data_IF_573870013002
#
_entry.id   IF_573870013002
#
_cell.length_a   1.000
_cell.length_b   1.000
_cell.length_c   1.000
_cell.angle_alpha   90.00
_cell.angle_beta   90.00
_cell.angle_gamma   90.00
#
_symmetry.space_group_name_H-M   'P 1'
#
loop_
_entity.id
_entity.type
_entity.pdbx_description
1 polymer ?
#
# COMPACT_ATOMS: atom_id res chain seq x y z
N UNK A 1 -9.07 -38.77 74.95
CA UNK A 1 -7.53 -39.00 74.35
C UNK A 1 -8.08 -38.67 72.68
N UNK A 2 -8.26 -37.27 72.10
CA UNK A 2 -8.46 -36.96 70.90
C UNK A 2 -7.36 -35.97 70.16
N UNK A 3 -6.82 -36.14 69.48
CA UNK A 3 -5.92 -35.33 68.75
C UNK A 3 -6.91 -34.20 67.87
N UNK A 4 -6.14 -33.18 67.89
CA UNK A 4 -7.07 -32.13 66.80
C UNK A 4 -6.73 -31.61 65.58
N UNK A 5 -8.04 -31.02 64.88
CA UNK A 5 -8.35 -30.58 63.40
C UNK A 5 -7.15 -29.88 63.43
N UNK A 6 -6.36 -29.78 62.26
CA UNK A 6 -5.32 -28.72 61.43
C UNK A 6 -6.40 -28.25 60.13
N UNK A 7 -6.85 -27.24 60.44
CA UNK A 7 -7.45 -26.10 59.40
C UNK A 7 -6.66 -26.15 58.30
N UNK A 8 -6.48 -26.39 57.06
CA UNK A 8 -5.95 -26.35 55.86
C UNK A 8 -6.18 -24.63 55.40
N UNK A 9 -5.81 -23.59 55.76
CA UNK A 9 -5.46 -22.19 55.34
C UNK A 9 -5.75 -22.38 53.35
N UNK A 10 -6.56 -22.31 52.96
CA UNK A 10 -6.87 -22.03 51.08
C UNK A 10 -6.22 -20.68 50.83
N UNK A 11 -5.13 -20.99 50.20
CA UNK A 11 -3.97 -19.95 49.86
C UNK A 11 -4.89 -19.65 48.39
N UNK A 12 -5.45 -18.46 48.88
CA UNK A 12 -6.45 -17.39 47.42
C UNK A 12 -5.19 -17.14 46.39
N UNK A 13 -5.03 -17.76 44.85
CA UNK A 13 -4.65 -17.09 44.11
C UNK A 13 -5.11 -16.03 43.85
N UNK A 14 -4.17 -14.82 43.26
CA UNK A 14 -5.06 -13.71 42.75
C UNK A 14 -5.20 -13.81 41.08
N UNK A 15 -6.35 -13.76 41.08
CA UNK A 15 -6.45 -13.89 39.30
C UNK A 15 -5.77 -12.51 38.88
N UNK A 16 -4.48 -12.99 37.95
CA UNK A 16 -4.47 -11.82 37.04
C UNK A 16 -5.00 -12.08 35.83
N UNK A 17 -5.74 -10.50 35.61
CA UNK A 17 -6.81 -10.19 34.69
C UNK A 17 -5.55 -10.22 34.00
N UNK A 18 -5.43 -10.97 32.63
CA UNK A 18 -3.85 -10.34 31.79
C UNK A 18 -5.18 -9.51 31.03
N UNK A 19 -5.17 -8.26 30.82
CA UNK A 19 -5.73 -7.54 29.59
C UNK A 19 -4.44 -8.02 28.84
N UNK A 20 -4.77 -9.14 28.00
CA UNK A 20 -4.36 -8.71 26.56
C UNK A 20 -4.84 -7.45 25.80
N UNK A 21 -4.29 -6.30 26.01
CA UNK A 21 -4.56 -5.14 25.04
C UNK A 21 -4.62 -5.57 23.57
N UNK A 22 -5.67 -6.22 22.61
CA UNK A 22 -5.19 -6.44 21.67
C UNK A 22 -4.45 -5.35 20.29
N UNK A 23 -3.41 -5.57 19.76
CA UNK A 23 -2.85 -5.04 18.81
C UNK A 23 -3.52 -5.35 17.69
N UNK A 24 -4.35 -4.89 17.61
CA UNK A 24 -4.76 -4.78 16.45
C UNK A 24 -3.67 -4.93 15.20
N UNK A 25 -3.22 -5.87 14.29
CA UNK A 25 -2.21 -5.78 13.58
C UNK A 25 -2.80 -4.60 12.41
N UNK A 26 -2.16 -3.59 12.86
CA UNK A 26 -2.34 -2.78 11.59
C UNK A 26 -1.31 -3.19 10.02
N UNK A 27 -2.44 -3.71 9.48
CA UNK A 27 -1.28 -4.44 8.33
C UNK A 27 -0.66 -3.04 7.53
N UNK A 28 0.61 -3.59 7.59
CA UNK A 28 1.97 -2.58 7.21
C UNK A 28 1.95 -2.71 5.79
N UNK A 29 2.20 -1.59 4.91
CA UNK A 29 2.29 -1.28 3.74
C UNK A 29 3.78 -1.58 3.40
N UNK A 30 4.63 -2.42 2.70
CA UNK A 30 5.87 -1.98 2.35
C UNK A 30 5.97 -1.02 0.97
N UNK A 31 6.77 0.60 1.35
CA UNK A 31 6.70 1.42 0.63
C UNK A 31 8.26 1.78 0.51
N UNK A 32 8.43 2.20 -0.91
CA UNK A 32 9.93 3.01 -1.15
C UNK A 32 9.73 4.44 -0.86
N UNK A 33 10.88 4.73 -0.33
CA UNK A 33 11.05 6.56 0.33
C UNK A 33 10.82 7.69 -0.57
N UNK A 34 10.79 7.07 -2.04
CA UNK A 34 10.51 8.26 -3.26
C UNK A 34 8.33 7.61 -3.26
N UNK A 35 8.22 6.61 -3.20
CA UNK A 35 6.35 6.26 -3.20
C UNK A 35 6.14 7.16 -2.02
N UNK A 36 6.65 7.16 -0.86
CA UNK A 36 5.89 7.62 0.30
C UNK A 36 6.04 9.05 0.05
N UNK A 37 7.14 9.39 -0.64
CA UNK A 37 6.78 11.57 -0.61
C UNK A 37 5.79 11.86 -1.92
N UNK A 38 5.83 10.99 -2.68
CA UNK A 38 4.65 11.18 -3.75
C UNK A 38 3.45 11.20 -3.48
N UNK A 39 3.37 10.50 -2.48
CA UNK A 39 2.03 10.49 -1.58
C UNK A 39 1.22 11.28 -0.64
N UNK A 40 2.83 11.90 0.09
CA UNK A 40 2.50 12.58 0.80
C UNK A 40 2.26 13.97 0.04
N UNK A 41 3.01 14.12 -1.11
CA UNK A 41 2.72 15.36 -2.04
C UNK A 41 1.45 15.63 -2.59
N UNK A 42 0.88 14.55 -3.08
CA UNK A 42 -0.47 14.32 -3.49
C UNK A 42 -1.12 14.39 -2.53
N UNK A 43 -1.37 14.34 -0.96
CA UNK A 43 -1.98 14.59 0.22
C UNK A 43 -2.17 16.12 0.34
N UNK A 44 -1.01 16.95 0.46
CA UNK A 44 -0.85 18.10 0.78
C UNK A 44 -1.07 18.85 -0.94
N UNK A 45 -1.58 18.60 -1.60
CA UNK A 45 -2.02 19.29 -2.77
C UNK A 45 -3.69 19.21 -2.51
N UNK A 46 -4.00 18.19 -2.18
CA UNK A 46 -5.14 17.76 -2.10
C UNK A 46 -5.54 18.91 -0.75
N UNK A 47 -4.91 19.10 0.38
CA UNK A 47 -5.36 19.63 1.49
C UNK A 47 -5.20 21.25 1.07
N UNK A 48 -4.31 21.09 0.64
CA UNK A 48 -3.94 22.83 0.79
C UNK A 48 -4.44 23.48 -0.86
N UNK A 49 -4.82 22.72 -2.03
CA UNK A 49 -5.14 23.29 -3.04
C UNK A 49 -6.72 23.25 -2.92
N UNK A 50 -7.26 21.60 -3.57
CA UNK A 50 -8.01 21.19 -3.81
C UNK A 50 -9.43 21.23 -3.52
N UNK A 51 -9.09 21.14 -1.60
CA UNK A 51 -10.03 21.20 -0.83
C UNK A 51 -10.16 22.33 -0.73
N UNK A 52 -9.71 23.73 -0.23
CA UNK A 52 -10.20 24.96 -0.61
C UNK A 52 -10.87 25.99 -1.77
N UNK A 53 -10.57 25.23 -2.85
CA UNK A 53 -10.83 25.51 -4.36
C UNK A 53 -12.53 24.84 -4.26
N UNK A 54 -12.93 23.79 -3.92
CA UNK A 54 -13.86 22.68 -3.98
C UNK A 54 -15.16 23.85 -3.16
N UNK A 55 -14.93 24.14 -1.81
CA UNK A 55 -15.06 24.99 -0.53
C UNK A 55 -15.84 26.44 -1.31
N UNK A 56 -14.82 26.80 -2.30
CA UNK A 56 -15.47 27.76 -3.07
C UNK A 56 -15.72 27.66 -4.14
N UNK A 57 -15.98 27.12 -4.77
CA UNK A 57 -17.01 26.58 -5.71
C UNK A 57 -18.76 26.05 -5.27
N UNK A 58 -18.31 25.60 -4.14
CA UNK A 58 -19.87 25.30 -3.51
C UNK A 58 -20.43 26.67 -2.62
N UNK A 59 -19.41 27.65 -2.13
CA UNK A 59 -20.11 28.57 -1.98
C UNK A 59 -20.66 29.57 -2.95
N UNK A 60 -20.14 29.45 -4.15
CA UNK A 60 -20.37 30.23 -5.07
C UNK A 60 -21.45 29.91 -5.90
N UNK A 61 -21.45 28.39 -5.82
CA UNK A 61 -22.67 28.07 -6.43
C UNK A 61 -24.00 28.48 -5.89
N UNK A 62 -23.81 28.19 -4.47
CA UNK A 62 -25.12 28.63 -3.24
C UNK A 62 -26.00 29.84 -3.99
N UNK A 63 -25.32 30.77 -4.42
CA UNK A 63 -25.74 32.47 -4.74
C UNK A 63 -26.51 32.18 -6.05
N UNK A 64 -26.33 31.21 -6.65
CA UNK A 64 -27.03 31.10 -7.95
C UNK A 64 -28.49 30.39 -8.19
N UNK A 65 -29.04 30.59 -7.04
CA UNK A 65 -30.62 30.61 -7.08
C UNK A 65 -31.09 28.60 -5.74
N UNK A 66 -32.32 28.38 -6.62
CA UNK A 66 -32.58 27.19 -6.16
C UNK A 66 -31.55 26.16 -5.79
N UNK A 67 -31.09 25.25 -4.93
CA UNK A 67 -29.90 24.37 -4.35
C UNK A 67 -30.58 23.00 -5.02
N UNK A 68 -31.81 22.74 -5.27
CA UNK A 68 -32.73 21.69 -5.52
C UNK A 68 -32.41 21.14 -6.94
N UNK A 69 -32.07 22.56 -7.74
CA UNK A 69 -32.13 22.32 -9.36
C UNK A 69 -30.92 22.54 -10.11
N UNK A 70 -30.20 22.84 -9.03
CA UNK A 70 -28.67 23.47 -9.67
C UNK A 70 -27.31 22.07 -9.29
N UNK A 71 -27.34 22.17 -11.00
CA UNK A 71 -26.40 21.08 -10.95
C UNK A 71 -24.86 21.28 -10.80
N UNK A 72 -24.16 22.63 -10.86
CA UNK A 72 -22.89 23.10 -10.11
C UNK A 72 -23.16 22.54 -8.69
N UNK A 73 -23.84 22.86 -7.94
CA UNK A 73 -23.59 22.74 -6.63
C UNK A 73 -23.87 21.33 -6.56
N UNK A 74 -24.27 20.30 -6.77
CA UNK A 74 -24.88 18.94 -6.67
C UNK A 74 -23.22 18.86 -7.02
N UNK A 75 -22.43 18.60 -8.75
CA UNK A 75 -21.41 18.34 -8.84
C UNK A 75 -20.08 19.00 -8.34
N UNK A 76 -20.18 19.99 -7.75
CA UNK A 76 -19.41 20.67 -6.20
C UNK A 76 -19.48 19.73 -5.35
N UNK A 77 -20.87 19.23 -4.99
CA UNK A 77 -20.69 18.58 -3.47
C UNK A 77 -20.04 16.97 -3.68
N UNK A 78 -20.01 16.12 -4.83
CA UNK A 78 -19.60 15.04 -5.10
C UNK A 78 -17.92 15.11 -5.27
N UNK A 79 -17.78 16.16 -5.63
CA UNK A 79 -16.37 16.33 -5.95
C UNK A 79 -15.49 16.59 -4.92
N UNK A 80 -16.51 17.14 -3.50
CA UNK A 80 -15.84 17.95 -2.10
C UNK A 80 -15.57 16.04 -1.51
N UNK A 81 -16.52 15.38 -1.85
CA UNK A 81 -17.14 14.20 -1.29
C UNK A 81 -15.91 12.88 -1.95
N UNK A 82 -15.40 13.54 -2.76
CA UNK A 82 -14.08 12.49 -3.78
C UNK A 82 -12.59 12.86 -3.08
N UNK A 83 -13.24 14.64 -2.70
CA UNK A 83 -11.48 14.86 -2.37
C UNK A 83 -11.38 14.58 -0.69
N UNK A 84 -12.34 14.72 -0.15
CA UNK A 84 -12.35 13.87 1.14
C UNK A 84 -11.90 12.86 1.62
N UNK A 85 -12.57 12.02 0.43
CA UNK A 85 -12.67 10.11 0.67
C UNK A 85 -11.01 10.02 0.13
N UNK A 86 -10.45 10.72 -1.00
CA UNK A 86 -9.01 10.40 -1.11
C UNK A 86 -7.83 11.01 -0.22
N UNK A 87 -8.35 12.23 0.53
CA UNK A 87 -7.26 12.50 1.96
C UNK A 87 -7.42 11.66 3.24
N UNK A 88 -8.76 10.44 3.15
CA UNK A 88 -8.89 9.88 4.65
C UNK A 88 -7.92 8.82 3.49
N UNK A 89 -8.07 8.31 2.93
CA UNK A 89 -7.76 7.07 2.10
C UNK A 89 -5.78 7.32 2.57
N UNK A 90 -5.39 8.39 1.57
CA UNK A 90 -3.90 8.66 1.89
C UNK A 90 -3.60 9.15 3.20
N UNK A 91 -4.14 9.38 4.14
CA UNK A 91 -3.95 9.40 5.45
C UNK A 91 -3.44 7.93 5.74
N UNK A 92 -4.36 7.26 6.17
CA UNK A 92 -4.96 5.49 6.57
C UNK A 92 -3.27 5.24 5.71
N UNK A 93 -2.70 4.85 4.29
CA UNK A 93 -2.17 4.87 3.84
C UNK A 93 -0.79 4.83 4.09
N UNK A 94 -0.68 6.21 4.64
CA UNK A 94 0.57 7.07 4.62
C UNK A 94 1.12 6.42 6.48
N UNK A 95 0.27 6.54 7.35
CA UNK A 95 0.07 6.10 8.45
C UNK A 95 0.69 4.66 8.49
N UNK A 96 0.02 3.41 7.74
CA UNK A 96 0.33 2.29 7.85
C UNK A 96 1.85 2.19 6.56
N UNK A 97 2.56 3.07 6.23
CA UNK A 97 4.00 2.22 5.52
C UNK A 97 5.10 1.97 6.11
N UNK A 98 5.43 1.08 5.97
CA UNK A 98 6.23 0.74 6.04
C UNK A 98 7.76 0.85 5.10
N UNK A 99 8.73 2.33 5.76
CA UNK A 99 9.55 2.68 4.14
C UNK A 99 10.88 1.47 4.48
N UNK A 100 10.93 0.95 3.17
CA UNK A 100 11.95 0.01 3.21
C UNK A 100 13.05 0.75 2.01
N UNK A 101 14.55 0.81 2.28
CA UNK A 101 15.46 1.29 1.25
C UNK A 101 15.66 0.81 0.60
N UNK A 102 15.41 0.52 -0.48
CA UNK A 102 16.14 -0.85 -1.85
C UNK A 102 17.74 -0.79 -2.22
N UNK A 103 18.23 0.41 -1.52
CA UNK A 103 19.87 0.36 -1.66
C UNK A 103 20.81 -0.14 -0.28
N UNK A 104 19.70 -0.11 0.72
CA UNK A 104 20.38 -1.14 2.12
C UNK A 104 20.55 -2.84 1.08
N UNK A 105 19.58 -3.19 0.54
CA UNK A 105 19.57 -4.36 0.05
C UNK A 105 20.48 -4.89 -0.84
N UNK A 106 20.98 -6.25 -1.39
CA UNK A 106 21.73 -6.39 -2.08
C UNK A 106 21.47 -8.09 -1.96
N UNK A 107 22.07 -8.38 -2.89
CA UNK A 107 22.10 -10.22 -3.21
C UNK A 107 21.67 -10.23 -4.86
N UNK A 108 22.21 -11.90 -5.29
CA UNK A 108 21.43 -12.55 -6.47
C UNK A 108 20.00 -12.08 -6.71
N UNK A 109 19.22 -12.48 -5.77
CA UNK A 109 17.71 -13.08 -5.91
C UNK A 109 16.94 -11.57 -5.38
N UNK A 110 15.86 -11.22 -6.29
CA UNK A 110 15.03 -10.52 -6.54
C UNK A 110 14.08 -10.24 -5.42
N UNK A 111 14.41 -8.83 -4.90
CA UNK A 111 13.85 -8.45 -3.58
C UNK A 111 12.62 -7.53 -3.68
N UNK A 112 11.92 -6.84 -2.89
CA UNK A 112 11.88 -5.79 -2.74
C UNK A 112 12.52 -4.80 -3.29
N UNK A 113 11.81 -3.13 -4.04
CA UNK A 113 12.12 -2.53 -4.68
C UNK A 113 13.50 -2.97 -5.56
N UNK A 114 13.75 -3.80 -6.14
CA UNK A 114 14.28 -4.20 -7.07
C UNK A 114 14.20 -3.44 -8.40
N UNK A 115 15.11 -3.41 -9.27
CA UNK A 115 15.19 -3.03 -10.80
C UNK A 115 15.43 -4.10 -11.53
N UNK A 116 14.23 -4.65 -12.39
CA UNK A 116 14.64 -6.23 -12.95
C UNK A 116 14.14 -6.06 -14.78
N UNK A 117 15.29 -6.20 -15.29
CA UNK A 117 14.93 -6.39 -16.59
C UNK A 117 15.09 -7.63 -17.29
N UNK A 118 13.67 -8.04 -17.82
CA UNK A 118 13.33 -9.12 -18.41
C UNK A 118 13.26 -9.07 -19.85
N UNK A 119 13.10 -10.13 -20.60
CA UNK A 119 12.98 -10.45 -21.61
C UNK A 119 11.87 -10.86 -22.01
N UNK A 120 10.48 -10.92 -22.75
CA UNK A 120 9.02 -11.81 -23.32
C UNK A 120 10.39 -12.82 -24.27
N UNK A 121 10.09 -14.09 -23.84
CA UNK A 121 10.37 -15.02 -24.90
C UNK A 121 9.56 -15.37 -26.06
N UNK A 122 8.38 -14.75 -26.04
CA UNK A 122 7.70 -14.81 -27.13
C UNK A 122 7.52 -13.81 -28.33
N UNK A 123 8.38 -12.57 -27.72
CA UNK A 123 8.14 -11.16 -28.62
C UNK A 123 9.55 -10.55 -28.43
N UNK A 124 10.15 -10.75 -27.87
CA UNK A 124 11.76 -10.54 -27.70
C UNK A 124 11.36 -9.27 -27.21
N UNK A 125 10.40 -8.93 -26.45
CA UNK A 125 10.86 -7.60 -26.02
C UNK A 125 11.25 -7.46 -24.66
N UNK A 126 12.15 -6.68 -24.51
CA UNK A 126 12.72 -6.19 -23.34
C UNK A 126 11.95 -5.13 -22.71
N UNK A 127 12.01 -5.49 -21.26
CA UNK A 127 11.17 -3.97 -20.70
C UNK A 127 11.90 -4.26 -18.92
N UNK A 128 11.62 -2.95 -18.56
CA UNK A 128 12.24 -2.69 -17.28
C UNK A 128 11.19 -2.35 -16.03
N UNK A 129 11.01 -2.92 -14.48
CA UNK A 129 10.28 -3.33 -14.05
C UNK A 129 11.14 -2.90 -12.47
N UNK A 130 10.38 -2.04 -11.61
CA UNK A 130 10.70 -1.81 -10.26
C UNK A 130 9.66 -2.46 -9.50
N UNK A 131 10.27 -3.41 -8.35
CA UNK A 131 9.14 -4.13 -8.08
C UNK A 131 8.75 -2.99 -6.40
N UNK A 132 7.77 -2.41 -6.54
CA UNK A 132 7.00 -1.73 -5.45
C UNK A 132 5.97 -1.97 -4.63
N UNK A 133 5.46 -1.47 -3.76
CA UNK A 133 4.51 -1.23 -2.96
C UNK A 133 3.49 -1.07 -3.72
N UNK A 134 2.11 -1.82 -3.00
CA UNK A 134 1.04 -1.91 -3.97
C UNK A 134 0.24 -0.23 -4.32
N UNK A 135 0.57 0.33 -3.39
CA UNK A 135 -0.45 1.84 -3.63
C UNK A 135 0.95 2.74 -4.35
N UNK A 136 1.89 2.41 -4.85
CA UNK A 136 3.31 2.98 -5.94
C UNK A 136 3.04 2.88 -7.26
N UNK A 137 2.11 1.62 -7.20
CA UNK A 137 2.34 0.57 -8.72
C UNK A 137 2.10 1.81 -9.72
N UNK A 138 2.40 1.95 -10.84
CA UNK A 138 2.54 2.68 -11.95
C UNK A 138 3.13 1.56 -13.54
N UNK A 139 1.90 0.90 -13.83
CA UNK A 139 2.86 -0.28 -14.95
C UNK A 139 3.71 0.98 -16.06
N UNK A 140 2.63 1.94 -16.18
CA UNK A 140 3.00 3.06 -17.32
C UNK A 140 4.40 3.54 -17.27
N UNK A 141 4.67 3.92 -15.55
CA UNK A 141 6.09 4.45 -15.40
C UNK A 141 6.98 3.27 -14.95
N UNK A 142 6.90 1.95 -15.31
CA UNK A 142 8.07 1.03 -15.44
C UNK A 142 7.78 0.14 -13.28
N UNK A 143 6.89 0.55 -12.90
CA UNK A 143 6.88 0.54 -11.35
C UNK A 143 5.60 -0.80 -10.97
N UNK A 144 6.15 -2.20 -10.81
CA UNK A 144 5.19 -3.28 -10.91
C UNK A 144 5.35 -3.26 -9.14
N UNK A 145 3.52 -3.55 -8.70
CA UNK A 145 3.52 -3.47 -7.99
C UNK A 145 3.49 -5.05 -7.48
N UNK A 146 4.49 -5.31 -5.99
CA UNK A 146 5.07 -7.12 -5.29
C UNK A 146 3.31 -7.73 -5.50
N UNK A 147 2.20 -7.05 -5.27
CA UNK A 147 1.14 -8.16 -5.57
C UNK A 147 0.70 -8.73 -6.70
N UNK A 148 1.72 -8.05 -7.70
CA UNK A 148 1.18 -9.06 -9.44
C UNK A 148 1.74 -9.77 -9.43
N UNK A 149 0.63 -10.91 -9.93
CA UNK A 149 1.29 -12.36 -10.76
C UNK A 149 3.34 -11.74 -10.85
N UNK A 150 3.34 -11.10 -11.85
CA UNK A 150 4.79 -10.95 -12.48
C UNK A 150 5.73 -11.24 -11.37
N UNK A 151 5.09 -9.95 -10.70
CA UNK A 151 6.10 -9.62 -9.30
C UNK A 151 6.49 -10.99 -8.13
N UNK A 152 5.34 -11.73 -8.20
CA UNK A 152 5.19 -13.30 -7.29
C UNK A 152 6.01 -14.02 -8.15
N UNK A 153 5.92 -14.12 -9.25
CA UNK A 153 6.34 -15.36 -9.67
C UNK A 153 7.98 -14.79 -9.48
N UNK A 154 8.91 -13.62 -9.90
CA UNK A 154 10.07 -12.72 -9.56
C UNK A 154 10.74 -12.78 -8.42
N UNK A 155 9.88 -12.83 -7.69
CA UNK A 155 10.23 -12.37 -6.29
C UNK A 155 11.27 -13.90 -5.70
N UNK A 156 12.33 -13.74 -5.66
CA UNK A 156 13.15 -14.69 -4.77
C UNK A 156 13.68 -15.34 -6.14
N UNK A 157 13.57 -15.41 -7.47
CA UNK A 157 14.57 -15.39 -8.47
C UNK A 157 15.91 -14.78 -8.87
N UNK A 158 17.02 -15.27 -9.50
CA UNK A 158 17.84 -14.55 -9.88
C UNK A 158 18.33 -14.61 -11.39
N UNK A 159 19.36 -14.13 -11.47
CA UNK A 159 19.62 -13.22 -13.06
C UNK A 159 19.78 -14.67 -13.76
N UNK A 160 19.11 -14.91 -15.16
CA UNK A 160 19.65 -16.06 -15.76
C UNK A 160 18.46 -17.37 -15.79
N UNK A 161 17.51 -17.22 -14.48
CA UNK A 161 15.87 -17.81 -14.07
C UNK A 161 15.16 -17.06 -15.54
N UNK A 162 13.98 -18.04 -15.64
CA UNK A 162 12.85 -17.69 -17.04
C UNK A 162 11.40 -18.14 -15.42
N UNK A 163 10.72 -17.09 -15.58
CA UNK A 163 9.57 -17.25 -15.21
C UNK A 163 8.34 -17.35 -15.88
N UNK A 164 7.60 -18.28 -15.93
CA UNK A 164 6.23 -18.46 -16.71
C UNK A 164 5.08 -17.77 -15.36
N UNK A 165 4.36 -16.52 -16.34
CA UNK A 165 3.31 -15.96 -15.86
C UNK A 165 1.83 -16.09 -16.92
N UNK A 166 0.35 -16.63 -16.11
CA UNK A 166 -0.46 -16.52 -16.30
C UNK A 166 -1.00 -15.25 -16.99
N UNK A 167 -1.34 -15.17 -18.45
CA UNK A 167 -2.14 -14.11 -19.11
C UNK A 167 -3.40 -14.51 -19.64
N UNK A 168 -4.00 -13.34 -20.00
CA UNK A 168 -5.72 -13.78 -20.67
C UNK A 168 -5.38 -14.14 -21.96
N UNK A 169 -4.30 -14.44 -22.58
CA UNK A 169 -3.91 -14.81 -24.04
C UNK A 169 -3.18 -16.04 -23.99
N UNK A 170 -2.98 -16.91 -22.90
CA UNK A 170 -1.99 -18.06 -22.42
C UNK A 170 -0.68 -17.62 -21.48
N UNK A 171 -0.07 -18.39 -20.79
CA UNK A 171 1.41 -18.52 -20.02
C UNK A 171 2.36 -17.63 -21.02
N UNK A 172 3.29 -16.52 -20.57
CA UNK A 172 3.94 -15.66 -20.20
C UNK A 172 5.33 -16.22 -20.32
N UNK A 173 6.05 -16.42 -20.61
CA UNK A 173 7.74 -16.47 -20.28
C UNK A 173 8.51 -15.44 -20.53
N UNK A 174 8.85 -15.05 -19.39
CA UNK A 174 10.01 -13.55 -19.04
C UNK A 174 11.52 -14.78 -19.00
N UNK A 175 12.36 -14.20 -19.08
CA UNK A 175 13.85 -13.98 -18.68
C UNK A 175 14.63 -13.08 -18.32
N UNK A 176 14.86 -13.40 -16.98
CA UNK A 176 15.45 -12.25 -16.03
C UNK A 176 17.13 -12.12 -16.46
N UNK A 177 16.91 -10.68 -17.37
CA UNK A 177 18.30 -10.71 -17.69
C UNK A 177 19.57 -9.57 -17.15
N UNK A 178 19.03 -9.28 -16.00
CA UNK A 178 19.32 -8.40 -15.14
C UNK A 178 18.90 -7.99 -13.51
N UNK A 179 19.15 -7.48 -12.16
CA UNK A 179 18.73 -6.93 -11.22
C UNK A 179 19.72 -6.19 -10.72
N UNK A 180 19.31 -5.14 -10.57
CA UNK A 180 19.36 -3.92 -9.57
C UNK A 180 19.54 -3.65 -8.45
N UNK A 181 19.96 -3.04 -7.51
CA UNK A 181 19.08 -2.49 -6.23
C UNK A 181 19.56 -0.92 -6.34
N UNK A 182 19.06 0.17 -6.34
CA UNK A 182 18.88 1.56 -6.23
C UNK A 182 18.53 2.74 -5.48
#
# INVERSE_FOLDING_TARGET
>A
MGPAAARALGRIRPLICSTAKGRSDVQKFPMTAPGLQRLNDELRQLKASERPSIIRQIADARTHGDLSENAEYHAARERQSFIEGRIAELEEIIASAEVIDPSSLSGEHIKFGAHVWLVDEETEKEATYQIVGVHEADIKGGRLSISSPLAKALIGKKVGDTVAVPAPGGDRSYEILGIKFI
#
